data_IF_907478082732
#
_entry.id   IF_907478082732
#
_cell.length_a   1.000
_cell.length_b   1.000
_cell.length_c   1.000
_cell.angle_alpha   90.00
_cell.angle_beta   90.00
_cell.angle_gamma   90.00
#
_symmetry.space_group_name_H-M   'P 1'
#
loop_
_entity.id
_entity.type
_entity.pdbx_description
1 polymer ?
#
# COMPACT_ATOMS: atom_id res chain seq x y z
N UNK A 1 -24.22 16.01 0.62
CA UNK A 1 -23.32 15.37 -0.78
C UNK A 1 -23.71 14.43 -1.38
N UNK A 2 -23.70 15.20 -2.50
CA UNK A 2 -24.70 13.95 -3.64
C UNK A 2 -23.59 12.93 -4.30
N UNK A 3 -23.63 11.71 -4.38
CA UNK A 3 -23.04 10.55 -4.63
C UNK A 3 -23.54 9.36 -5.67
N UNK A 4 -22.65 9.52 -6.30
CA UNK A 4 -22.75 8.38 -7.43
C UNK A 4 -22.50 7.01 -7.00
N UNK A 5 -23.16 6.06 -8.08
CA UNK A 5 -22.69 4.89 -7.56
C UNK A 5 -22.56 4.16 -9.14
N UNK A 6 -21.60 3.32 -8.63
CA UNK A 6 -21.07 2.41 -10.21
C UNK A 6 -20.46 0.93 -9.79
N UNK A 7 -21.40 -0.13 -10.15
CA UNK A 7 -21.30 -1.35 -9.17
C UNK A 7 -21.81 -0.97 -7.96
N UNK A 8 -22.26 -2.71 -7.78
CA UNK A 8 -22.40 -2.70 -5.81
C UNK A 8 -21.70 -4.28 -5.49
N UNK A 9 -21.13 -4.15 -4.11
CA UNK A 9 -21.06 -4.89 -2.99
C UNK A 9 -21.32 -4.96 -1.84
N UNK A 10 -21.61 -5.88 -1.14
CA UNK A 10 -22.42 -5.93 0.24
C UNK A 10 -21.29 -4.61 1.00
N UNK A 11 -20.01 -4.27 0.51
CA UNK A 11 -19.42 -3.04 1.44
C UNK A 11 -20.22 -1.64 1.20
N UNK A 12 -19.87 -1.35 -0.51
CA UNK A 12 -20.03 -0.35 -0.95
C UNK A 12 -21.66 -0.02 -0.68
N UNK A 13 -22.50 -1.50 -0.82
CA UNK A 13 -24.27 -1.13 -0.30
C UNK A 13 -24.22 -0.40 1.22
N UNK A 14 -23.39 -0.93 2.26
CA UNK A 14 -23.53 -0.46 3.58
C UNK A 14 -23.24 1.03 3.70
N UNK A 15 -22.30 1.17 2.87
CA UNK A 15 -21.68 2.73 2.63
C UNK A 15 -23.12 3.43 1.98
N UNK A 16 -23.74 3.04 1.18
CA UNK A 16 -24.80 3.75 0.61
C UNK A 16 -25.58 3.85 1.13
N UNK A 17 -26.05 2.49 2.58
CA UNK A 17 -26.97 2.77 3.29
C UNK A 17 -26.68 3.90 4.37
N UNK A 18 -25.74 3.73 4.63
CA UNK A 18 -25.08 4.84 5.64
C UNK A 18 -25.34 5.99 5.30
N UNK A 19 -25.24 6.67 4.49
CA UNK A 19 -24.96 7.83 3.15
C UNK A 19 -26.60 8.30 3.51
N UNK A 20 -27.42 7.78 3.09
CA UNK A 20 -28.44 7.82 3.07
C UNK A 20 -29.30 7.96 4.47
N UNK A 21 -28.91 7.43 5.87
CA UNK A 21 -29.12 7.76 6.80
C UNK A 21 -28.84 9.20 7.06
N UNK A 22 -27.30 9.04 7.28
CA UNK A 22 -26.38 10.34 7.03
C UNK A 22 -27.34 11.75 6.20
N UNK A 23 -28.10 11.79 5.61
CA UNK A 23 -29.14 12.60 4.92
C UNK A 23 -28.35 12.98 3.64
N UNK A 24 -27.40 12.03 3.33
CA UNK A 24 -26.95 12.45 2.06
C UNK A 24 -27.61 12.14 0.66
N UNK A 25 -27.37 12.84 -0.60
CA UNK A 25 -28.13 12.00 -1.84
C UNK A 25 -27.55 10.90 -2.44
N UNK A 26 -28.01 9.76 -2.73
CA UNK A 26 -27.63 8.49 -3.86
C UNK A 26 -28.13 9.00 -5.18
N UNK A 27 -27.37 10.08 -6.33
CA UNK A 27 -27.67 9.14 -7.52
C UNK A 27 -26.58 10.35 -7.95
N UNK A 28 -26.36 9.69 -9.72
CA UNK A 28 -26.73 8.65 -10.35
C UNK A 28 -26.29 7.35 -10.01
N UNK A 29 -26.65 6.74 -10.11
CA UNK A 29 -26.51 4.98 -9.53
C UNK A 29 -26.40 4.54 -11.17
N UNK A 30 -25.27 3.51 -11.46
CA UNK A 30 -25.19 2.54 -12.50
C UNK A 30 -24.79 0.95 -12.24
N UNK A 31 -25.00 0.30 -13.01
CA UNK A 31 -24.57 -0.99 -12.83
C UNK A 31 -25.06 -1.72 -11.70
N UNK A 32 -25.83 -1.22 -11.15
CA UNK A 32 -26.31 -1.75 -9.78
C UNK A 32 -27.86 -2.79 -9.74
N UNK A 33 -27.73 -3.68 -9.28
CA UNK A 33 -28.99 -5.00 -9.32
C UNK A 33 -30.17 -4.11 -8.51
N UNK A 34 -31.17 -4.76 -9.21
CA UNK A 34 -32.97 -4.42 -9.28
C UNK A 34 -32.98 -5.01 -7.61
N UNK A 35 -32.55 -5.73 -6.88
CA UNK A 35 -33.33 -6.32 -5.68
C UNK A 35 -32.07 -5.38 -4.47
N UNK A 36 -32.73 -3.96 -4.49
CA UNK A 36 -31.60 -3.40 -3.23
C UNK A 36 -32.66 -3.39 -1.97
N UNK A 37 -31.66 -3.15 -1.26
CA UNK A 37 -32.44 -3.00 0.22
C UNK A 37 -33.83 -1.64 0.81
N UNK A 38 -34.24 -1.67 0.74
CA UNK A 38 -35.38 -1.15 1.22
C UNK A 38 -35.16 0.53 1.19
N UNK A 39 -34.74 0.81 1.97
CA UNK A 39 -34.08 2.41 2.08
C UNK A 39 -33.53 2.86 0.62
N UNK A 40 -32.50 1.61 -0.30
CA UNK A 40 -32.09 2.57 -1.22
C UNK A 40 -33.38 1.90 -2.76
N UNK A 41 -34.58 1.82 -2.62
CA UNK A 41 -35.34 1.61 -3.32
C UNK A 41 -35.66 3.20 -4.40
N UNK A 42 -35.15 4.26 -3.64
CA UNK A 42 -35.94 5.18 -4.21
C UNK A 42 -34.54 5.45 -4.78
N UNK A 43 -33.49 4.99 -5.33
CA UNK A 43 -32.43 5.93 -5.98
C UNK A 43 -32.31 5.79 -7.53
N UNK A 44 -32.25 6.63 -8.21
CA UNK A 44 -31.91 6.98 -9.47
C UNK A 44 -31.18 6.32 -10.27
N UNK A 45 -31.60 5.07 -11.16
CA UNK A 45 -31.32 3.76 -11.60
C UNK A 45 -31.12 4.31 -13.20
N UNK A 46 -29.71 4.77 -13.55
CA UNK A 46 -29.73 4.95 -15.15
C UNK A 46 -29.20 3.74 -15.96
N UNK A 47 -29.25 3.86 -17.39
CA UNK A 47 -28.63 2.80 -18.31
C UNK A 47 -27.21 2.26 -17.94
N UNK A 48 -26.81 1.64 -17.58
CA UNK A 48 -25.51 1.16 -17.63
C UNK A 48 -24.62 2.13 -19.00
N UNK A 49 -24.74 2.25 -20.38
CA UNK A 49 -24.38 2.44 -20.99
C UNK A 49 -24.15 4.00 -21.13
N UNK A 50 -24.90 4.21 -20.24
CA UNK A 50 -24.71 6.29 -19.46
C UNK A 50 -23.71 6.26 -18.72
N UNK A 51 -22.85 5.90 -17.81
CA UNK A 51 -22.18 5.77 -16.30
C UNK A 51 -21.47 7.04 -17.01
N UNK A 52 -20.92 7.81 -18.01
CA UNK A 52 -20.26 8.90 -18.27
C UNK A 52 -20.58 10.27 -17.37
N UNK A 53 -22.05 9.93 -17.05
CA UNK A 53 -22.48 11.23 -15.94
C UNK A 53 -21.90 11.26 -14.68
N UNK A 54 -20.98 9.86 -14.26
CA UNK A 54 -20.35 10.34 -13.25
C UNK A 54 -18.99 11.01 -13.10
N UNK A 55 -18.57 11.64 -14.26
CA UNK A 55 -17.20 12.55 -15.18
C UNK A 55 -17.64 13.95 -14.11
N UNK A 56 -18.78 14.49 -14.08
CA UNK A 56 -19.79 15.65 -13.94
C UNK A 56 -19.29 15.78 -12.55
N UNK A 57 -18.72 16.58 -12.01
CA UNK A 57 -18.61 17.53 -10.50
C UNK A 57 -20.09 18.00 -10.43
N UNK A 58 -21.03 18.37 -11.05
CA UNK A 58 -22.47 19.27 -10.91
C UNK A 58 -23.26 18.06 -10.77
N UNK A 59 -23.03 16.82 -11.09
CA UNK A 59 -24.04 15.34 -11.00
C UNK A 59 -23.84 15.12 -9.70
N UNK A 60 -22.53 14.71 -9.59
CA UNK A 60 -22.48 13.97 -7.87
C UNK A 60 -20.65 14.73 -7.59
N UNK A 61 -20.53 14.67 -6.31
CA UNK A 61 -19.40 15.28 -5.80
C UNK A 61 -18.07 13.94 -5.09
N UNK A 62 -19.04 12.46 -5.40
CA UNK A 62 -18.56 11.67 -4.81
C UNK A 62 -18.18 10.02 -5.80
N UNK A 63 -18.03 9.02 -5.79
CA UNK A 63 -18.44 8.02 -6.79
C UNK A 63 -18.28 7.02 -5.95
N UNK A 64 -18.78 5.85 -5.14
CA UNK A 64 -18.87 4.39 -4.67
C UNK A 64 -18.55 3.87 -6.25
N UNK A 65 -17.58 2.66 -6.18
CA UNK A 65 -17.14 1.75 -7.23
C UNK A 65 -17.26 0.41 -5.95
N UNK A 66 -18.60 -0.52 -6.96
CA UNK A 66 -18.35 -1.85 -6.27
C UNK A 66 -17.49 -3.18 -6.95
N UNK A 67 -17.15 -3.79 -6.14
CA UNK A 67 -16.49 -5.08 -6.81
C UNK A 67 -16.91 -6.39 -7.56
N UNK A 68 -18.68 -6.04 -6.87
CA UNK A 68 -18.92 -7.78 -7.56
C UNK A 68 -19.47 -7.51 -9.09
N UNK A 69 -18.82 -9.03 -9.47
CA UNK A 69 -18.77 -8.93 -11.32
C UNK A 69 -17.79 -7.87 -11.75
N UNK A 70 -17.21 -7.75 -11.29
CA UNK A 70 -15.61 -7.19 -11.64
C UNK A 70 -15.74 -7.41 -13.27
N UNK A 71 -15.11 -6.52 -13.87
CA UNK A 71 -14.70 -6.50 -15.43
C UNK A 71 -14.17 -5.83 -15.96
N UNK A 72 -12.72 -6.40 -17.31
CA UNK A 72 -11.73 -5.03 -17.66
C UNK A 72 -13.08 -3.72 -18.05
N UNK A 73 -14.05 -3.97 -18.48
CA UNK A 73 -15.06 -2.51 -18.74
C UNK A 73 -15.25 -1.64 -17.50
N UNK A 74 -15.76 -2.68 -16.15
CA UNK A 74 -15.59 -1.55 -15.31
C UNK A 74 -14.26 -1.10 -14.72
N UNK A 75 -13.10 -1.68 -15.16
CA UNK A 75 -11.84 -1.51 -14.75
C UNK A 75 -11.25 -0.53 -15.68
N UNK A 76 -11.82 0.14 -16.99
CA UNK A 76 -11.76 1.04 -17.72
C UNK A 76 -12.27 2.76 -17.51
N UNK A 77 -13.89 2.02 -16.75
CA UNK A 77 -14.41 3.21 -16.03
C UNK A 77 -13.72 4.03 -15.23
N UNK A 78 -13.41 2.89 -14.08
CA UNK A 78 -12.53 3.56 -12.99
C UNK A 78 -11.21 4.46 -13.41
N UNK A 79 -10.11 4.14 -14.41
CA UNK A 79 -9.46 4.62 -14.94
C UNK A 79 -9.82 6.20 -15.01
N UNK A 80 -11.12 5.85 -16.07
CA UNK A 80 -11.84 7.02 -16.91
C UNK A 80 -12.08 7.94 -15.38
N UNK A 81 -12.87 7.75 -14.86
CA UNK A 81 -12.90 8.49 -13.48
C UNK A 81 -12.12 8.60 -12.54
N UNK A 82 -10.58 8.57 -12.53
CA UNK A 82 -9.55 8.64 -11.98
C UNK A 82 -8.94 9.66 -12.61
N UNK A 83 -8.99 9.64 -14.49
CA UNK A 83 -8.50 10.21 -14.92
C UNK A 83 -9.39 12.17 -15.19
N UNK A 84 -10.43 12.01 -14.53
CA UNK A 84 -11.17 12.84 -14.73
C UNK A 84 -10.88 13.79 -13.19
N UNK A 85 -10.06 12.74 -12.88
CA UNK A 85 -9.92 13.60 -11.28
C UNK A 85 -10.89 13.45 -10.22
N UNK A 86 -11.91 12.47 -10.12
CA UNK A 86 -12.82 12.31 -9.42
C UNK A 86 -12.12 12.18 -7.91
N UNK A 87 -13.08 11.97 -7.49
CA UNK A 87 -13.30 11.52 -6.25
C UNK A 87 -14.13 10.39 -5.41
N UNK A 88 -13.00 8.77 -5.52
CA UNK A 88 -13.80 7.88 -5.64
C UNK A 88 -13.82 7.24 -3.77
N UNK A 89 -14.43 6.10 -3.77
CA UNK A 89 -14.37 4.89 -2.88
C UNK A 89 -14.62 3.95 -3.62
N UNK A 90 -14.04 2.87 -3.16
CA UNK A 90 -13.84 1.52 -4.33
C UNK A 90 -13.71 0.04 -3.50
N UNK A 91 -14.33 -0.74 -3.67
CA UNK A 91 -14.68 -1.98 -2.82
C UNK A 91 -12.95 -2.58 -3.28
N UNK A 92 -12.35 -2.96 -2.12
CA UNK A 92 -11.18 -3.64 -2.29
C UNK A 92 -11.33 -5.35 -1.56
N UNK A 93 -10.09 -5.80 -2.52
CA UNK A 93 -9.63 -5.46 -3.53
C UNK A 93 -10.46 -5.61 -4.79
N UNK A 94 -10.26 -4.49 -5.88
CA UNK A 94 -11.00 -4.35 -6.77
C UNK A 94 -10.74 -5.45 -8.07
N UNK A 95 -9.34 -5.58 -7.82
CA UNK A 95 -8.77 -6.86 -8.88
C UNK A 95 -7.90 -7.33 -8.02
N UNK A 96 -7.21 -8.41 -8.40
CA UNK A 96 -5.82 -9.20 -7.99
C UNK A 96 -4.53 -9.37 -8.88
N UNK A 97 -5.04 -8.83 -9.54
CA UNK A 97 -4.02 -7.98 -10.94
C UNK A 97 -3.43 -6.80 -10.11
N UNK A 98 -1.81 -6.83 -10.19
CA UNK A 98 -0.76 -6.06 -10.18
C UNK A 98 -0.78 -4.91 -11.49
N UNK A 99 -1.07 -5.36 -12.65
CA UNK A 99 -1.03 -4.96 -13.60
C UNK A 99 -1.91 -3.58 -14.02
N UNK A 100 -3.30 -4.28 -13.09
CA UNK A 100 -4.41 -3.04 -13.10
C UNK A 100 -3.91 -1.98 -11.92
N UNK A 101 -3.50 -2.83 -11.24
CA UNK A 101 -2.63 -1.55 -9.58
C UNK A 101 -2.03 -0.63 -10.03
N UNK A 102 -0.61 -1.14 -11.09
CA UNK A 102 0.50 -0.07 -11.28
C UNK A 102 -0.30 0.39 -12.62
N UNK A 103 -1.32 0.59 -13.40
CA UNK A 103 -1.94 1.48 -14.27
C UNK A 103 -2.72 2.26 -14.04
N UNK A 104 -3.17 2.09 -12.54
CA UNK A 104 -3.96 3.71 -11.94
C UNK A 104 -3.18 3.92 -11.39
N UNK A 105 -1.90 3.45 -10.58
CA UNK A 105 -1.32 4.28 -9.73
C UNK A 105 -0.35 5.36 -10.99
N UNK A 106 -0.16 4.98 -11.50
CA UNK A 106 0.47 5.82 -13.00
C UNK A 106 -0.99 7.04 -13.51
N UNK A 107 -2.15 6.55 -13.24
CA UNK A 107 -3.04 7.77 -13.56
C UNK A 107 -2.98 8.88 -12.20
N UNK A 108 -3.23 8.16 -11.55
CA UNK A 108 -3.13 9.04 -9.97
C UNK A 108 -1.81 10.00 -10.08
N UNK A 109 -0.55 9.80 -10.08
CA UNK A 109 0.34 10.71 -10.66
C UNK A 109 0.24 11.84 -11.13
N UNK A 110 -0.93 11.63 -12.37
CA UNK A 110 -1.01 12.47 -13.29
C UNK A 110 -2.29 13.24 -13.19
N UNK A 111 -2.85 13.04 -12.09
CA UNK A 111 -4.42 13.21 -11.75
C UNK A 111 -4.76 13.67 -10.49
N UNK A 112 -5.69 15.05 -9.94
CA UNK A 112 -6.15 15.06 -8.97
C UNK A 112 -7.19 14.31 -8.61
N UNK A 113 -7.42 13.05 -8.75
CA UNK A 113 -8.20 12.27 -8.28
C UNK A 113 -7.63 11.55 -6.63
N UNK A 114 -8.80 11.80 -5.98
CA UNK A 114 -8.88 10.74 -4.60
C UNK A 114 -9.53 9.18 -4.80
N UNK A 115 -8.35 8.48 -4.53
CA UNK A 115 -9.26 6.93 -4.31
C UNK A 115 -9.24 6.31 -2.99
N UNK A 116 -9.99 6.26 -2.51
CA UNK A 116 -10.28 5.50 -1.13
C UNK A 116 -10.92 4.18 -1.12
N UNK A 117 -9.73 3.15 -1.06
CA UNK A 117 -9.91 1.77 -0.72
C UNK A 117 -10.71 1.59 0.33
N UNK A 118 -11.66 0.49 0.13
CA UNK A 118 -12.85 0.59 1.78
C UNK A 118 -11.89 -0.98 2.52
N UNK A 119 -10.66 -0.15 3.30
CA UNK A 119 -10.01 -0.65 4.33
C UNK A 119 -10.53 -0.01 5.35
N UNK A 120 -11.52 -0.15 5.61
CA UNK A 120 -12.35 0.20 7.23
C UNK A 120 -11.24 0.01 8.48
N UNK A 121 -11.25 -1.39 8.47
CA UNK A 121 -10.67 -2.48 9.75
C UNK A 121 -9.11 -1.46 10.35
N UNK A 122 -8.04 -1.11 9.43
CA UNK A 122 -7.25 -0.21 10.40
C UNK A 122 -7.32 1.15 11.03
N UNK A 123 -9.30 1.47 10.83
CA UNK A 123 -9.35 2.66 11.65
C UNK A 123 -9.95 2.18 12.97
N UNK A 124 -10.63 0.80 13.01
CA UNK A 124 -10.71 0.39 14.27
C UNK A 124 -10.12 0.96 15.60
N UNK A 125 -10.74 1.54 16.58
CA UNK A 125 -9.71 1.93 17.63
C UNK A 125 -8.98 1.32 18.11
N UNK A 126 -9.18 -0.33 18.58
CA UNK A 126 -8.17 -1.40 19.36
C UNK A 126 -6.76 -1.98 17.81
N UNK A 127 -7.18 -1.45 16.86
CA UNK A 127 -5.97 -1.45 15.92
C UNK A 127 -4.89 -0.43 16.31
N UNK A 128 -5.15 0.22 16.35
CA UNK A 128 -4.22 1.54 17.00
C UNK A 128 -3.58 1.15 18.24
N UNK A 129 -4.38 0.83 19.30
CA UNK A 129 -4.09 0.27 20.65
C UNK A 129 -2.92 -0.97 20.40
N UNK A 130 -3.23 -1.87 19.51
CA UNK A 130 -2.24 -3.10 18.95
C UNK A 130 -1.05 -2.94 18.72
N UNK A 131 -1.60 -1.49 17.25
CA UNK A 131 -0.12 -0.88 17.06
C UNK A 131 1.30 -0.07 17.97
N UNK A 132 0.30 0.07 19.05
CA UNK A 132 1.44 0.64 19.62
C UNK A 132 1.72 -0.39 20.65
N UNK A 133 1.36 -1.38 21.11
CA UNK A 133 1.47 -2.40 22.19
C UNK A 133 2.88 -3.22 21.17
N UNK A 134 2.42 -3.55 20.01
CA UNK A 134 3.42 -4.33 18.84
C UNK A 134 4.50 -3.33 19.26
N UNK A 135 4.77 -1.98 18.46
CA UNK A 135 5.61 -1.33 18.75
C UNK A 135 6.68 -0.99 20.45
N UNK A 136 5.73 -1.20 21.36
CA UNK A 136 6.38 -1.33 22.84
C UNK A 136 7.16 -2.42 22.56
N UNK A 137 6.65 -3.52 22.41
CA UNK A 137 7.39 -5.02 22.61
C UNK A 137 8.40 -5.25 21.92
N UNK A 138 8.10 -4.73 20.57
CA UNK A 138 9.64 -4.68 19.31
C UNK A 138 10.56 -3.92 20.28
N UNK A 139 10.09 -2.83 20.53
CA UNK A 139 11.17 -1.79 21.50
C UNK A 139 11.53 -2.82 23.31
N UNK A 140 11.28 -3.67 23.35
CA UNK A 140 11.42 -4.04 24.32
C UNK A 140 10.64 -3.99 25.88
N UNK A 141 9.99 -2.95 25.57
CA UNK A 141 9.33 -2.39 26.83
C UNK A 141 7.82 -2.62 26.95
N UNK A 142 7.41 -3.51 25.90
CA UNK A 142 6.03 -4.34 26.03
C UNK A 142 5.49 -4.40 27.33
N UNK A 143 4.42 -4.37 27.89
CA UNK A 143 4.10 -4.94 29.02
C UNK A 143 4.07 -6.74 29.04
N UNK A 144 3.24 -6.92 27.89
CA UNK A 144 3.63 -8.72 27.94
C UNK A 144 5.18 -9.26 27.47
N UNK A 145 6.22 -8.19 27.43
CA UNK A 145 7.25 -8.76 27.11
C UNK A 145 7.92 -8.78 25.54
N UNK A 146 8.84 -8.99 24.90
CA UNK A 146 9.04 -9.02 23.36
C UNK A 146 8.19 -9.71 22.87
N UNK A 147 8.02 -9.42 21.39
CA UNK A 147 6.79 -10.11 20.52
C UNK A 147 7.68 -10.99 20.37
N UNK A 148 7.09 -12.32 20.10
CA UNK A 148 7.82 -13.53 19.44
C UNK A 148 6.77 -14.05 17.92
N UNK A 149 5.63 -13.77 18.14
CA UNK A 149 4.90 -14.04 16.68
C UNK A 149 3.43 -13.26 16.67
N UNK A 150 3.16 -12.89 15.65
CA UNK A 150 1.92 -12.50 15.28
C UNK A 150 1.13 -13.35 14.66
N UNK A 151 0.60 -13.97 14.51
CA UNK A 151 -1.06 -14.83 14.03
C UNK A 151 -2.20 -14.23 13.26
N UNK A 152 -2.43 -14.33 12.14
CA UNK A 152 -4.01 -14.21 11.73
C UNK A 152 -4.36 -15.49 11.04
N UNK A 153 -5.61 -15.89 11.84
CA UNK A 153 -6.52 -16.75 10.85
C UNK A 153 -7.49 -15.85 10.59
N UNK A 154 -7.94 -16.49 9.23
CA UNK A 154 -8.93 -16.38 8.45
C UNK A 154 -10.05 -17.70 8.29
N UNK A 155 -11.59 -17.53 9.02
CA UNK A 155 -12.12 -18.40 8.71
C UNK A 155 -13.29 -18.05 7.92
N UNK A 156 -13.54 -18.84 7.08
CA UNK A 156 -14.24 -18.41 5.84
C UNK A 156 -15.17 -19.74 5.22
N UNK A 157 -16.26 -19.61 5.01
CA UNK A 157 -16.68 -20.92 4.08
C UNK A 157 -16.23 -21.29 2.44
N UNK A 158 -16.04 -20.22 1.19
CA UNK A 158 -15.21 -20.16 0.45
C UNK A 158 -13.71 -20.66 0.36
N UNK A 159 -12.84 -21.08 0.01
CA UNK A 159 -11.87 -21.71 -0.06
C UNK A 159 -10.74 -22.00 -1.21
N UNK A 160 -11.65 -21.09 -2.67
CA UNK A 160 -11.33 -21.36 -3.76
C UNK A 160 -9.92 -20.21 -3.66
N UNK A 161 -9.27 -19.99 -4.82
CA UNK A 161 -8.31 -19.01 -5.01
C UNK A 161 -8.50 -17.58 -4.71
N UNK A 162 -9.41 -17.46 -5.43
CA UNK A 162 -9.69 -15.91 -5.75
C UNK A 162 -10.41 -15.50 -4.50
N UNK A 163 -11.23 -16.01 -3.55
CA UNK A 163 -11.72 -16.02 -2.57
C UNK A 163 -10.80 -15.82 -0.91
N UNK A 164 -9.85 -16.77 -1.36
CA UNK A 164 -8.54 -16.89 -0.04
C UNK A 164 -7.54 -15.70 -0.28
N UNK A 165 -7.34 -15.35 -1.88
CA UNK A 165 -6.17 -13.73 -2.38
C UNK A 165 -7.15 -12.95 -1.71
N UNK A 166 -8.41 -12.55 -1.93
CA UNK A 166 -8.99 -11.51 -1.45
C UNK A 166 -9.18 -11.02 -0.37
N UNK A 167 -9.29 -12.14 0.73
CA UNK A 167 -9.48 -11.97 1.94
C UNK A 167 -8.18 -11.45 2.57
N UNK A 168 -6.89 -12.37 2.14
CA UNK A 168 -5.63 -12.30 2.37
C UNK A 168 -5.56 -10.67 1.71
N UNK A 169 -5.67 -10.02 0.79
CA UNK A 169 -5.27 -9.10 0.75
C UNK A 169 -6.17 -7.70 1.17
N UNK A 170 -7.32 -7.85 2.10
CA UNK A 170 -7.60 -7.44 3.06
C UNK A 170 -6.85 -7.13 4.51
N UNK A 171 -6.83 -8.36 4.83
CA UNK A 171 -5.89 -8.34 5.97
C UNK A 171 -4.70 -8.31 5.86
N UNK A 172 -3.66 -8.04 4.59
CA UNK A 172 -2.33 -7.60 4.51
C UNK A 172 -2.46 -6.05 5.16
N UNK A 173 -3.37 -5.24 4.52
CA UNK A 173 -3.84 -3.89 5.28
C UNK A 173 -3.34 -3.65 6.90
N UNK A 174 -4.18 -4.57 7.49
CA UNK A 174 -3.78 -4.85 9.25
C UNK A 174 -2.71 -4.89 9.52
N UNK A 175 -1.96 -5.95 8.46
CA UNK A 175 -0.53 -6.58 8.98
C UNK A 175 0.11 -5.37 8.61
N UNK A 176 0.30 -4.79 7.57
CA UNK A 176 1.43 -3.68 7.40
C UNK A 176 0.69 -2.65 8.57
N UNK A 177 -0.60 -2.37 8.65
CA UNK A 177 -0.62 -0.85 9.95
C UNK A 177 0.00 -1.88 11.05
N UNK A 178 0.11 -2.52 11.30
CA UNK A 178 0.79 -3.61 12.93
C UNK A 178 2.05 -3.78 12.58
N UNK A 179 3.02 -4.01 11.96
CA UNK A 179 4.66 -4.16 11.66
C UNK A 179 5.35 -3.81 10.81
N UNK A 180 4.34 -2.54 9.81
CA UNK A 180 5.25 -1.76 8.61
C UNK A 180 5.10 -3.05 7.61
N UNK A 181 5.77 -2.79 6.22
CA UNK A 181 5.45 -2.82 4.93
C UNK A 181 6.51 -4.05 5.26
N UNK A 182 6.29 -5.94 4.74
CA UNK A 182 6.75 -6.63 4.87
C UNK A 182 8.11 -6.77 3.29
N UNK A 183 9.16 -7.34 3.87
CA UNK A 183 10.42 -7.51 2.91
C UNK A 183 10.29 -9.12 2.13
N UNK A 184 9.52 -9.69 2.85
CA UNK A 184 9.75 -11.30 2.09
C UNK A 184 8.51 -12.03 2.54
N UNK A 185 8.10 -12.80 1.94
CA UNK A 185 6.55 -13.69 1.75
C UNK A 185 7.18 -15.19 1.45
N UNK A 186 6.49 -15.86 2.00
CA UNK A 186 6.25 -17.28 1.91
C UNK A 186 5.62 -18.05 1.74
N UNK A 187 4.43 -18.75 0.70
CA UNK A 187 3.09 -19.50 0.79
C UNK A 187 3.60 -20.84 1.23
N UNK A 188 3.26 -21.50 1.81
CA UNK A 188 2.70 -22.55 2.40
C UNK A 188 1.32 -23.15 2.31
N UNK A 189 1.31 -24.88 1.25
CA UNK A 189 -0.12 -25.09 0.73
C UNK A 189 -0.32 -24.04 -0.50
N UNK A 190 -1.62 -24.51 -1.02
CA UNK A 190 -1.89 -23.88 -2.45
C UNK A 190 -1.55 -24.88 -3.48
N UNK A 191 -2.62 -24.46 -4.35
CA UNK A 191 -2.43 -26.14 -5.37
C UNK A 191 -3.46 -26.68 -5.99
N UNK A 192 -3.93 -27.43 -6.53
CA UNK A 192 -5.07 -28.24 -7.19
C UNK A 192 -6.37 -28.23 -6.41
N UNK A 193 -6.09 -28.90 -5.36
CA UNK A 193 -6.78 -28.52 -3.86
C UNK A 193 -6.13 -28.19 -2.37
N UNK A 194 -5.42 -26.89 -2.76
CA UNK A 194 -4.66 -26.71 -1.54
C UNK A 194 -5.00 -25.36 -1.07
N UNK A 195 -5.81 -24.45 -1.41
CA UNK A 195 -5.96 -23.13 -1.13
C UNK A 195 -6.91 -23.35 0.56
N UNK A 196 -7.52 -24.20 0.50
CA UNK A 196 -8.20 -24.16 1.83
C UNK A 196 -7.32 -24.56 3.26
N UNK A 197 -5.98 -25.09 2.86
CA UNK A 197 -5.12 -24.85 4.17
C UNK A 197 -3.97 -23.77 3.98
N UNK A 198 -3.93 -22.90 3.03
CA UNK A 198 -2.51 -22.16 2.72
C UNK A 198 -2.44 -21.13 3.95
N UNK A 199 -0.99 -21.04 3.92
CA UNK A 199 -0.12 -20.51 5.31
C UNK A 199 0.50 -19.50 4.29
N UNK A 200 0.49 -18.47 4.58
CA UNK A 200 1.62 -17.26 4.40
C UNK A 200 2.27 -16.67 5.92
N UNK A 201 3.72 -17.14 5.34
CA UNK A 201 4.74 -16.28 6.56
C UNK A 201 4.79 -15.12 5.69
N UNK A 202 5.37 -13.81 6.28
CA UNK A 202 5.59 -12.75 6.51
C UNK A 202 6.71 -12.42 6.96
N UNK A 203 7.68 -11.95 6.66
CA UNK A 203 8.94 -11.09 7.93
C UNK A 203 9.39 -9.69 7.18
N UNK A 204 9.31 -8.81 8.04
CA UNK A 204 10.04 -7.53 7.84
C UNK A 204 11.52 -7.27 8.34
N UNK A 205 12.48 -6.37 7.96
CA UNK A 205 13.49 -5.59 8.91
C UNK A 205 13.57 -5.89 10.12
N UNK A 206 12.35 -5.89 10.93
CA UNK A 206 12.74 -5.68 12.09
C UNK A 206 12.43 -6.89 12.27
N UNK A 207 12.32 -8.22 12.03
CA UNK A 207 12.40 -9.49 12.33
C UNK A 207 10.87 -10.13 13.26
N UNK A 208 9.95 -9.38 13.05
CA UNK A 208 8.48 -10.06 13.27
C UNK A 208 8.10 -11.24 12.54
N UNK A 209 7.99 -12.19 13.50
CA UNK A 209 7.20 -12.96 12.37
C UNK A 209 5.72 -13.06 12.40
N UNK A 210 5.05 -12.88 11.08
CA UNK A 210 3.91 -12.95 10.83
C UNK A 210 3.41 -13.62 10.27
N UNK A 211 2.32 -14.55 10.89
CA UNK A 211 2.18 -15.85 10.17
C UNK A 211 0.07 -15.50 9.48
N UNK A 212 -0.01 -15.88 8.29
CA UNK A 212 -1.73 -15.65 8.02
C UNK A 212 -2.16 -17.10 7.15
N UNK A 213 -3.18 -17.31 7.74
CA UNK A 213 -3.51 -18.89 7.32
C UNK A 213 -5.06 -18.80 7.18
N UNK A 214 -5.49 -19.79 6.16
CA UNK A 214 -7.04 -19.76 6.08
C UNK A 214 -7.36 -21.11 6.88
N UNK A 215 -8.62 -21.11 7.29
CA UNK A 215 -9.12 -21.82 8.00
C UNK A 215 -10.96 -22.31 7.74
N UNK A 216 -11.65 -23.13 7.67
CA UNK A 216 -13.01 -23.83 7.27
C UNK A 216 -13.58 -22.89 8.49
N UNK A 217 -14.81 -22.17 7.90
CA UNK A 217 -15.50 -21.15 8.92
C UNK A 217 -16.79 -21.28 8.31
N UNK A 218 -18.35 -21.21 9.18
CA UNK A 218 -19.38 -21.13 8.80
C UNK A 218 -19.36 -19.42 8.16
N UNK A 219 -18.60 -18.69 8.84
CA UNK A 219 -18.75 -17.50 8.26
C UNK A 219 -17.07 -16.62 7.80
N UNK A 220 -17.36 -15.19 7.74
CA UNK A 220 -15.70 -14.49 7.48
C UNK A 220 -15.81 -13.79 8.50
N UNK A 221 -14.83 -14.99 9.47
CA UNK A 221 -14.20 -14.13 10.89
C UNK A 221 -12.63 -14.31 10.40
N UNK A 222 -12.25 -13.12 11.40
CA UNK A 222 -10.95 -12.87 11.77
C UNK A 222 -10.04 -12.80 12.92
N UNK A 223 -9.09 -14.23 13.71
CA UNK A 223 -8.75 -13.97 14.75
C UNK A 223 -7.20 -13.69 14.53
N UNK A 224 -7.24 -12.33 15.43
CA UNK A 224 -5.73 -12.02 15.61
C UNK A 224 -5.09 -12.70 17.10
N UNK A 225 -3.87 -12.74 16.99
CA UNK A 225 -3.04 -13.22 17.55
C UNK A 225 -1.60 -12.85 18.20
N UNK A 226 -1.43 -11.76 19.31
CA UNK A 226 -0.16 -11.47 19.48
C UNK A 226 0.59 -12.06 20.57
N UNK A 227 1.42 -13.13 19.98
CA UNK A 227 2.53 -13.95 21.17
C UNK A 227 3.86 -13.09 21.77
N UNK A 228 3.47 -13.21 23.04
CA UNK A 228 5.15 -12.31 23.37
C UNK A 228 5.40 -13.25 24.71
N UNK A 229 6.58 -13.08 25.00
CA UNK A 229 7.42 -14.13 26.00
C UNK A 229 7.03 -13.77 27.37
N UNK A 230 5.63 -13.12 27.88
CA UNK A 230 4.96 -13.34 29.13
C UNK A 230 3.76 -13.33 28.56
N UNK A 231 3.27 -13.20 27.63
CA UNK A 231 1.26 -13.97 27.49
C UNK A 231 1.25 -13.54 26.08
N UNK A 232 -0.19 -13.66 25.70
CA UNK A 232 -1.06 -13.30 24.62
C UNK A 232 -1.92 -13.01 24.64
N UNK A 233 -2.43 -12.19 23.39
CA UNK A 233 -3.44 -11.36 23.12
C UNK A 233 -4.02 -11.60 22.42
N UNK A 234 -5.72 -12.18 22.25
CA UNK A 234 -6.16 -12.93 20.93
C UNK A 234 -6.82 -12.05 20.90
N UNK A 235 -7.60 -11.53 19.32
CA UNK A 235 -9.24 -10.82 19.10
C UNK A 235 -9.67 -11.37 18.15
N UNK A 236 -10.66 -11.64 18.19
CA UNK A 236 -12.00 -12.36 17.34
C UNK A 236 -12.29 -10.96 16.90
N UNK A 237 -12.66 -11.19 15.41
CA UNK A 237 -13.01 -9.98 14.68
C UNK A 237 -14.41 -10.51 13.55
N UNK A 238 -15.54 -9.84 14.25
CA UNK A 238 -16.69 -10.69 13.58
C UNK A 238 -16.55 -10.38 12.15
N UNK A 239 -17.64 -11.30 11.20
CA UNK A 239 -17.96 -10.97 9.80
C UNK A 239 -18.12 -9.38 9.33
N UNK A 240 -17.71 -8.96 8.40
CA UNK A 240 -17.44 -7.53 8.04
C UNK A 240 -16.76 -6.69 9.09
N UNK A 241 -16.10 -7.21 9.89
CA UNK A 241 -15.35 -6.29 10.77
C UNK A 241 -15.96 -5.11 11.87
N UNK A 242 -17.65 -5.73 11.64
CA UNK A 242 -18.76 -5.29 12.00
C UNK A 242 -19.41 -5.42 13.45
N UNK A 243 -19.40 -4.76 14.44
CA UNK A 243 -19.66 -5.06 16.07
C UNK A 243 -19.45 -4.58 16.72
N UNK A 244 -19.10 -5.63 17.96
CA UNK A 244 -18.00 -6.08 18.90
C UNK A 244 -17.10 -6.76 18.76
N UNK A 245 -15.90 -6.61 18.68
CA UNK A 245 -15.02 -7.85 18.89
C UNK A 245 -14.77 -8.20 19.61
N UNK A 246 -14.45 -9.15 20.14
CA UNK A 246 -14.13 -9.48 21.50
C UNK A 246 -12.46 -10.26 21.72
N UNK A 247 -12.27 -10.07 22.59
CA UNK A 247 -10.79 -9.89 23.32
C UNK A 247 -10.44 -10.88 24.63
N UNK A 248 -9.52 -11.58 24.41
CA UNK A 248 -8.64 -12.76 25.33
C UNK A 248 -7.99 -12.49 25.78
N UNK A 249 -7.13 -12.16 26.74
CA UNK A 249 -5.93 -12.13 27.21
C UNK A 249 -5.21 -13.21 27.91
N UNK A 250 -4.38 -13.32 27.65
CA UNK A 250 -3.79 -14.71 29.05
C UNK A 250 -2.34 -14.58 29.10
N UNK A 251 -2.21 -14.43 30.20
CA UNK A 251 -0.65 -14.49 30.88
C UNK A 251 0.06 -15.39 31.19
N UNK A 252 1.36 -15.43 31.25
CA UNK A 252 2.30 -16.39 32.11
C UNK A 252 2.50 -16.40 33.73
N UNK A 253 1.83 -16.79 34.66
CA UNK A 253 1.97 -16.17 36.03
C UNK A 253 0.90 -16.02 36.84
N UNK A 254 -0.18 -16.08 36.71
CA UNK A 254 -1.50 -15.74 37.59
C UNK A 254 -1.61 -14.47 37.70
N UNK A 255 -0.68 -13.28 37.10
CA UNK A 255 -0.89 -11.70 37.61
C UNK A 255 -1.99 -11.65 36.66
N UNK A 256 -3.20 -11.61 36.95
CA UNK A 256 -4.36 -11.09 35.81
C UNK A 256 -3.90 -8.87 36.25
N UNK A 257 -4.53 -8.89 34.49
CA UNK A 257 -4.46 -7.55 34.14
C UNK A 257 -3.18 -6.87 34.42
N UNK A 258 -2.18 -7.59 33.09
CA UNK A 258 -0.86 -6.43 32.75
C UNK A 258 -1.10 -5.58 31.72
N UNK A 259 -2.99 -5.75 31.25
CA UNK A 259 -3.31 -4.94 30.16
C UNK A 259 -4.40 -4.37 30.34
N UNK A 260 -4.94 -3.53 31.52
CA UNK A 260 -5.51 -2.83 31.99
C UNK A 260 -6.70 -1.76 30.74
N UNK A 261 -5.68 -1.58 29.64
CA UNK A 261 -6.74 -0.68 28.60
C UNK A 261 -6.87 -1.55 27.43
N UNK A 262 -6.82 -2.95 27.58
CA UNK A 262 -7.75 -3.73 26.88
C UNK A 262 -8.50 -4.26 27.60
N UNK A 263 -10.18 -3.77 27.17
CA UNK A 263 -11.11 -4.31 27.37
C UNK A 263 -11.58 -5.77 26.87
N UNK A 264 -12.63 -6.65 27.47
CA UNK A 264 -12.68 -8.11 26.93
C UNK A 264 -13.46 -7.92 25.71
N UNK A 265 -13.86 -6.81 25.31
CA UNK A 265 -15.26 -6.49 24.78
C UNK A 265 -14.92 -5.05 24.05
N UNK A 266 -14.52 -5.24 22.55
CA UNK A 266 -14.71 -3.74 21.76
C UNK A 266 -15.16 -3.01 21.91
N UNK A 267 -15.80 -0.80 21.55
CA UNK A 267 -16.70 -0.74 21.43
C UNK A 267 -17.59 -1.02 19.84
N UNK A 268 -19.01 -0.86 19.64
CA UNK A 268 -19.27 -1.64 18.49
C UNK A 268 -18.83 -0.24 16.99
N UNK A 269 -18.17 -1.40 16.31
CA UNK A 269 -17.84 -0.82 15.24
C UNK A 269 -18.44 -0.38 13.91
N UNK A 270 -18.73 0.33 13.51
CA UNK A 270 -19.55 0.51 11.90
C UNK A 270 -18.45 0.87 10.90
N UNK A 271 -18.01 -0.22 10.16
CA UNK A 271 -17.14 -0.06 9.05
C UNK A 271 -17.59 1.14 7.99
N UNK A 272 -19.12 1.07 7.74
CA UNK A 272 -19.56 1.80 6.62
C UNK A 272 -19.52 3.52 6.99
N UNK A 273 -19.92 3.41 8.42
CA UNK A 273 -19.83 5.05 8.71
C UNK A 273 -18.38 5.65 8.81
N UNK A 274 -17.54 5.17 9.01
CA UNK A 274 -16.36 5.41 9.32
C UNK A 274 -15.76 5.44 7.70
N UNK A 275 -16.13 4.57 6.74
CA UNK A 275 -15.51 4.61 5.09
C UNK A 275 -16.37 6.11 4.52
N UNK A 276 -17.32 6.27 4.77
CA UNK A 276 -18.17 7.64 4.50
C UNK A 276 -17.54 8.49 5.06
N UNK A 277 -17.02 8.74 6.50
CA UNK A 277 -16.61 10.33 6.99
C UNK A 277 -15.26 9.95 6.22
N UNK A 278 -14.25 8.92 5.97
CA UNK A 278 -13.25 8.94 4.91
C UNK A 278 -13.74 9.78 4.27
N UNK A 279 -14.44 9.63 3.14
CA UNK A 279 -15.43 10.14 1.46
C UNK A 279 -15.59 11.23 1.97
N UNK A 280 -16.35 11.90 3.06
CA UNK A 280 -16.47 13.29 3.38
C UNK A 280 -15.43 13.97 3.47
N UNK A 281 -14.96 14.01 4.28
CA UNK A 281 -13.37 14.77 4.15
C UNK A 281 -12.57 14.50 3.00
N UNK A 282 -12.17 13.61 2.67
CA UNK A 282 -11.58 13.76 1.29
C UNK A 282 -12.07 14.55 0.51
N UNK A 283 -13.80 15.06 0.15
CA UNK A 283 -14.18 15.77 -0.53
C UNK A 283 -14.38 17.05 -0.46
N UNK A 284 -14.13 17.37 1.03
CA UNK A 284 -13.91 18.70 1.49
C UNK A 284 -12.17 19.38 1.49
N UNK A 285 -11.52 18.08 1.22
CA UNK A 285 -10.08 18.94 1.01
C UNK A 285 -9.49 18.59 2.45
N UNK A 286 -9.75 18.07 3.56
CA UNK A 286 -9.25 18.21 4.67
C UNK A 286 -8.62 17.57 5.14
N UNK A 287 -7.99 16.73 4.45
CA UNK A 287 -6.55 15.27 4.64
C UNK A 287 -5.79 15.27 5.33
N UNK A 288 -5.49 16.76 5.54
CA UNK A 288 -3.82 16.83 6.04
C UNK A 288 -4.06 17.27 7.81
N UNK A 289 -4.99 17.52 8.40
CA UNK A 289 -5.24 18.25 9.66
C UNK A 289 -5.46 17.27 10.45
N UNK A 290 -5.15 15.85 10.50
CA UNK A 290 -5.17 15.07 11.34
C UNK A 290 -4.35 14.89 12.54
N UNK A 291 -4.82 14.58 13.72
CA UNK A 291 -3.95 14.55 14.85
C UNK A 291 -2.73 13.44 14.92
N UNK A 292 -1.70 13.46 15.61
CA UNK A 292 -0.69 12.71 15.53
C UNK A 292 -1.08 11.02 15.95
N UNK A 293 -2.01 11.22 16.56
CA UNK A 293 -2.64 10.23 17.57
C UNK A 293 -4.02 9.19 17.01
N UNK A 294 -3.72 8.87 15.35
CA UNK A 294 -4.43 7.59 14.70
C UNK A 294 -3.63 7.30 13.37
N UNK A 295 -3.78 6.19 13.05
CA UNK A 295 -3.63 5.55 11.86
C UNK A 295 -4.28 6.75 10.85
N UNK A 296 -3.21 6.56 9.49
CA UNK A 296 -3.40 7.37 8.62
C UNK A 296 -4.95 6.46 7.28
N UNK A 297 -5.47 7.61 6.90
CA UNK A 297 -6.60 6.62 6.32
C UNK A 297 -6.11 5.85 5.01
N UNK A 298 -6.46 4.44 4.56
CA UNK A 298 -5.90 3.71 3.50
C UNK A 298 -6.44 4.76 2.23
N UNK A 299 -4.74 4.88 1.64
CA UNK A 299 -5.14 5.58 0.39
C UNK A 299 -4.25 4.48 -1.19
N UNK A 300 -4.58 4.52 -2.03
CA UNK A 300 -4.43 3.89 -3.36
C UNK A 300 -2.95 3.28 -3.26
N UNK A 301 -1.81 3.70 -2.77
CA UNK A 301 -0.47 2.79 -2.71
C UNK A 301 -0.99 2.14 -1.66
N UNK A 302 -1.36 1.96 -0.20
CA UNK A 302 -2.08 1.01 0.29
C UNK A 302 -2.72 -0.20 -0.28
N UNK A 303 -3.44 0.11 -1.20
CA UNK A 303 -4.74 -1.10 -1.56
C UNK A 303 -3.52 -1.70 -2.92
N UNK A 304 -2.61 -1.02 -3.42
CA UNK A 304 -2.13 -1.43 -4.64
C UNK A 304 -0.90 -2.10 -4.19
N UNK A 305 -0.07 -2.30 -2.88
CA UNK A 305 0.60 -2.85 -2.36
C UNK A 305 -0.16 -4.24 -1.42
N UNK A 306 -1.31 -4.01 -0.89
CA UNK A 306 -1.85 -5.55 -0.58
C UNK A 306 -2.39 -6.48 -1.69
N UNK A 307 -2.74 -5.96 -2.88
CA UNK A 307 -2.78 -6.35 -4.35
C UNK A 307 -1.50 -7.57 -4.87
N UNK A 308 -0.35 -6.36 -4.23
CA UNK A 308 1.03 -7.08 -4.94
C UNK A 308 1.46 -8.28 -4.11
N UNK A 309 1.02 -8.08 -2.49
CA UNK A 309 1.03 -9.38 -1.82
C UNK A 309 -0.11 -10.39 -2.21
N UNK A 310 -0.62 -10.22 -2.09
CA UNK A 310 -1.68 -11.32 -2.84
C UNK A 310 -1.14 -11.65 -4.02
N UNK A 311 -0.94 -11.29 -5.00
CA UNK A 311 -0.38 -11.57 -6.27
C UNK A 311 0.85 -12.59 -6.61
N UNK A 312 1.78 -12.14 -5.34
CA UNK A 312 2.70 -12.59 -4.85
C UNK A 312 2.50 -14.42 -4.43
N UNK A 313 1.52 -14.46 -3.92
CA UNK A 313 1.39 -16.16 -3.39
C UNK A 313 1.21 -17.09 -4.24
N UNK A 314 0.63 -17.23 -5.67
CA UNK A 314 0.66 -17.93 -6.38
C UNK A 314 2.32 -18.34 -6.89
N UNK A 315 3.07 -17.28 -6.74
CA UNK A 315 4.34 -17.18 -7.06
C UNK A 315 5.20 -18.08 -6.27
N UNK A 316 5.01 -17.76 -5.00
CA UNK A 316 5.67 -18.56 -4.01
C UNK A 316 5.06 -19.90 -3.62
N UNK A 317 4.10 -19.76 -3.96
CA UNK A 317 3.43 -21.25 -3.71
C UNK A 317 4.58 -22.57 -5.05
N UNK A 318 3.97 -21.84 -6.26
CA UNK A 318 4.67 -22.65 -7.73
C UNK A 318 5.99 -23.12 -7.19
N UNK A 319 6.67 -21.78 -6.49
CA UNK A 319 8.22 -21.64 -6.21
C UNK A 319 8.39 -22.78 -5.03
N UNK A 320 7.66 -22.87 -4.45
CA UNK A 320 7.88 -23.68 -2.88
C UNK A 320 9.01 -23.21 -2.18
N UNK A 321 9.34 -21.55 -2.17
CA UNK A 321 10.29 -20.64 -1.47
C UNK A 321 9.67 -19.39 -1.03
N UNK A 322 10.29 -18.79 0.31
CA UNK A 322 9.87 -17.05 -0.18
C UNK A 322 10.49 -16.43 -1.03
N UNK A 323 9.68 -15.45 -1.37
CA UNK A 323 9.78 -14.57 -2.49
C UNK A 323 10.06 -12.98 -1.71
N UNK A 324 11.99 -12.87 -2.02
CA UNK A 324 11.95 -11.15 -1.41
C UNK A 324 11.00 -10.12 -1.96
N UNK A 325 10.51 -9.16 -1.36
CA UNK A 325 9.67 -7.87 -1.92
C UNK A 325 10.48 -6.94 -2.29
N UNK A 326 11.23 -6.24 -3.26
CA UNK A 326 11.99 -5.51 -3.57
C UNK A 326 10.83 -4.35 -3.59
N UNK A 327 11.08 -3.22 -2.16
CA UNK A 327 10.22 -2.01 -2.53
C UNK A 327 11.29 -1.02 -3.12
N UNK A 328 11.08 -1.27 -4.39
CA UNK A 328 11.49 0.12 -5.33
C UNK A 328 10.56 1.22 -5.36
N UNK A 329 11.00 1.96 -3.70
CA UNK A 329 11.05 2.93 -3.92
C UNK A 329 11.82 3.82 -5.02
N UNK A 330 10.39 4.20 -6.38
CA UNK A 330 10.76 5.05 -7.44
C UNK A 330 11.23 6.32 -6.91
N UNK A 331 11.77 6.83 -6.24
CA UNK A 331 12.38 7.77 -5.81
C UNK A 331 13.91 8.22 -6.35
N UNK A 332 12.87 9.63 -7.48
CA UNK A 332 14.27 9.86 -8.70
C UNK A 332 15.58 9.73 -8.34
N UNK A 333 16.19 9.69 -7.15
CA UNK A 333 16.86 9.42 -6.81
C UNK A 333 18.02 7.86 -7.07
N UNK A 334 17.10 6.98 -7.05
CA UNK A 334 17.47 5.92 -7.39
C UNK A 334 17.46 5.87 -8.88
N UNK A 335 16.65 6.16 -9.70
CA UNK A 335 16.69 6.71 -11.32
C UNK A 335 18.08 7.42 -11.68
N UNK A 336 18.08 8.41 -10.77
CA UNK A 336 19.59 9.50 -11.00
C UNK A 336 20.46 8.52 -10.74
N UNK A 337 20.89 7.95 -9.64
CA UNK A 337 21.91 7.31 -9.44
C UNK A 337 22.14 5.84 -10.27
N UNK A 338 21.15 4.89 -10.62
CA UNK A 338 21.27 4.83 -12.13
C UNK A 338 21.84 4.81 -13.38
N UNK A 339 21.32 5.94 -13.92
CA UNK A 339 21.49 6.77 -15.27
C UNK A 339 23.13 7.17 -14.81
N UNK A 340 23.20 7.54 -13.37
CA UNK A 340 24.44 8.20 -13.32
C UNK A 340 25.69 7.02 -13.18
N UNK A 341 25.71 6.34 -12.90
CA UNK A 341 26.44 4.57 -13.30
C UNK A 341 26.41 4.12 -14.43
N UNK A 342 25.04 4.35 -15.22
CA UNK A 342 25.66 3.32 -16.60
C UNK A 342 26.93 5.02 -17.48
N UNK A 343 26.34 5.96 -17.23
CA UNK A 343 26.65 7.63 -18.01
C UNK A 343 28.18 6.61 -17.49
N UNK A 344 28.76 7.03 -16.36
CA UNK A 344 30.38 6.76 -16.10
C UNK A 344 31.00 5.88 -16.36
N UNK A 345 29.95 4.59 -16.25
CA UNK A 345 31.13 3.54 -17.04
C UNK A 345 31.16 3.50 -18.40
N UNK A 346 29.93 4.43 -19.07
CA UNK A 346 30.23 4.28 -20.67
C UNK A 346 31.30 5.71 -20.88
N UNK A 347 31.58 6.56 -19.80
CA UNK A 347 32.71 7.53 -20.46
C UNK A 347 33.83 7.13 -20.19
N UNK A 348 33.69 6.14 -19.31
CA UNK A 348 35.41 5.38 -18.85
C UNK A 348 35.58 4.42 -19.89
N UNK A 349 34.62 3.86 -20.72
CA UNK A 349 34.54 2.87 -21.57
C UNK A 349 34.93 3.76 -22.97
N UNK A 350 34.60 4.91 -23.07
CA UNK A 350 35.15 5.78 -24.01
C UNK A 350 36.23 6.19 -24.08
N UNK A 351 36.86 6.92 -22.78
CA UNK A 351 37.86 6.75 -22.58
C UNK A 351 39.14 6.28 -22.60
N UNK A 352 38.73 4.61 -22.65
CA UNK A 352 39.78 3.39 -23.19
C UNK A 352 39.74 3.30 -24.28
N UNK A 353 38.64 3.67 -25.04
CA UNK A 353 38.88 3.36 -26.61
C UNK A 353 39.09 4.45 -27.44
N UNK A 354 39.70 6.32 -26.85
CA UNK A 354 40.51 7.04 -27.28
C UNK A 354 41.66 6.79 -26.88
N UNK A 355 41.90 6.17 -25.87
CA UNK A 355 43.42 6.05 -25.36
C UNK A 355 43.84 4.99 -26.54
N UNK A 356 42.98 3.66 -26.78
CA UNK A 356 43.10 2.73 -27.62
C UNK A 356 43.66 3.42 -29.12
N UNK A 357 42.81 4.09 -29.75
CA UNK A 357 42.88 5.06 -30.88
C UNK A 357 44.05 5.71 -30.93
N UNK A 358 44.85 6.46 -30.00
CA UNK A 358 45.70 7.68 -30.25
C UNK A 358 46.89 6.58 -29.33
N UNK A 359 47.18 5.48 -29.12
CA UNK A 359 48.11 4.43 -28.93
C UNK A 359 48.10 3.80 -30.59
N UNK A 360 47.18 3.34 -30.98
CA UNK A 360 47.14 2.60 -32.34
C UNK A 360 47.81 4.01 -33.53
N UNK A 361 47.15 4.96 -33.89
CA UNK A 361 47.20 5.99 -34.15
C UNK A 361 48.95 6.83 -34.00
N UNK A 362 49.24 6.70 -33.09
CA UNK A 362 50.60 7.03 -32.40
C UNK A 362 51.54 5.75 -32.69
N UNK A 363 51.58 4.52 -32.49
CA UNK A 363 52.32 3.60 -33.14
C UNK A 363 52.84 3.95 -34.68
N UNK A 364 51.54 3.89 -35.27
CA UNK A 364 51.53 3.89 -37.25
C UNK A 364 52.25 5.18 -37.43
N UNK A 365 51.64 6.61 -36.76
CA UNK A 365 52.43 7.62 -37.16
C UNK A 365 53.81 7.77 -37.07
N UNK A 366 54.64 7.61 -35.76
CA UNK A 366 56.11 7.27 -35.90
C UNK A 366 56.87 6.23 -36.59
N UNK A 367 56.06 5.15 -36.92
CA UNK A 367 56.64 4.41 -37.99
C UNK A 367 56.84 4.83 -39.31
N UNK A 368 55.40 6.24 -39.83
CA UNK A 368 55.52 6.42 -40.94
C UNK A 368 56.31 7.95 -41.06
N UNK A 369 56.81 8.44 -39.90
CA UNK A 369 57.51 9.49 -40.09
C UNK A 369 56.74 10.46 -40.40
N UNK A 370 55.63 10.85 -39.44
CA UNK A 370 54.53 11.57 -39.57
C UNK A 370 54.34 12.11 -38.29
N UNK A 371 55.01 13.35 -38.49
CA UNK A 371 55.24 15.03 -37.28
C UNK A 371 53.91 14.79 -36.88
N UNK A 372 52.62 15.48 -37.50
CA UNK A 372 51.25 15.35 -37.06
C UNK A 372 51.13 14.65 -36.37
N UNK A 373 50.82 13.24 -36.16
CA UNK A 373 50.41 11.92 -35.91
C UNK A 373 50.90 12.18 -34.26
N UNK A 374 52.18 12.44 -33.87
CA UNK A 374 53.51 12.48 -33.06
C UNK A 374 52.90 13.80 -32.03
N UNK A 375 52.13 15.04 -32.68
CA UNK A 375 51.55 16.17 -32.02
C UNK A 375 50.26 16.04 -31.45
N UNK A 376 49.78 15.11 -32.50
CA UNK A 376 47.84 14.41 -31.88
C UNK A 376 48.28 13.73 -30.57
N UNK A 377 49.42 12.46 -30.63
CA UNK A 377 49.10 11.43 -29.55
C UNK A 377 50.58 12.24 -27.96
N UNK A 378 50.62 13.61 -28.63
CA UNK A 378 51.25 14.19 -26.88
C UNK A 378 49.80 14.67 -26.58
N UNK A 379 48.33 15.03 -27.26
CA UNK A 379 47.46 15.78 -26.81
C UNK A 379 46.30 14.98 -25.55
N UNK A 380 46.57 13.85 -25.79
CA UNK A 380 45.34 12.96 -25.14
C UNK A 380 45.44 12.72 -24.17
N UNK A 381 46.65 12.90 -23.13
CA UNK A 381 46.50 12.71 -21.46
C UNK A 381 45.57 13.90 -21.00
N UNK A 382 46.04 15.15 -21.72
CA UNK A 382 44.88 16.66 -21.18
C UNK A 382 43.39 16.02 -22.03
N UNK A 383 42.92 15.09 -22.94
CA UNK A 383 41.76 14.73 -23.35
C UNK A 383 41.16 13.96 -22.19
N UNK A 384 41.98 12.98 -21.47
CA UNK A 384 41.49 12.08 -20.65
C UNK A 384 41.43 12.87 -19.43
N UNK A 385 42.28 13.93 -19.29
CA UNK A 385 42.16 14.53 -18.00
C UNK A 385 41.13 15.58 -17.72
N UNK A 386 40.47 16.05 -19.28
CA UNK A 386 39.61 16.78 -19.11
C UNK A 386 38.13 16.32 -18.90
N UNK A 387 37.69 14.87 -19.57
CA UNK A 387 37.30 14.32 -19.48
C UNK A 387 36.93 13.92 -17.94
N UNK A 388 37.98 13.30 -17.27
CA UNK A 388 37.43 13.00 -15.86
C UNK A 388 37.24 14.03 -14.86
N UNK A 389 37.77 15.32 -15.27
CA UNK A 389 37.15 16.99 -14.75
C UNK A 389 35.87 16.84 -14.50
N UNK A 390 35.02 16.75 -15.79
CA UNK A 390 34.07 16.90 -16.40
C UNK A 390 33.24 16.50 -16.04
N UNK A 391 34.20 14.65 -15.32
CA UNK A 391 32.83 13.94 -15.12
C UNK A 391 32.65 13.91 -13.31
N UNK A 392 34.04 14.42 -12.82
CA UNK A 392 33.73 14.84 -11.46
C UNK A 392 33.05 15.85 -10.93
N UNK A 393 32.73 16.55 -11.81
CA UNK A 393 32.17 17.99 -11.00
C UNK A 393 30.27 17.59 -11.61
N UNK A 394 30.28 16.96 -12.50
CA UNK A 394 28.77 16.31 -12.74
C UNK A 394 28.55 15.39 -11.38
N UNK A 395 29.42 14.67 -11.30
CA UNK A 395 29.52 14.29 -9.73
C UNK A 395 29.13 14.92 -8.46
N UNK A 396 29.09 16.09 -8.45
CA UNK A 396 29.12 16.96 -7.35
C UNK A 396 27.78 18.18 -7.78
N UNK A 397 27.06 17.64 -8.75
CA UNK A 397 26.00 18.71 -9.08
C UNK A 397 24.83 18.22 -7.91
N UNK A 398 24.56 16.96 -7.75
CA UNK A 398 23.75 16.60 -6.36
C UNK A 398 23.85 17.19 -5.54
N UNK A 399 25.17 17.62 -4.64
CA UNK A 399 25.67 18.46 -3.71
C UNK A 399 24.59 19.81 -3.88
N UNK A 400 25.01 20.20 -4.78
CA UNK A 400 24.68 21.92 -4.75
C UNK A 400 22.84 22.09 -5.04
N UNK A 401 22.73 20.89 -5.73
CA UNK A 401 21.05 21.42 -5.42
C UNK A 401 20.70 21.49 -4.02
N UNK A 402 19.59 22.38 -4.18
CA UNK A 402 18.84 22.40 -2.45
C UNK A 402 17.98 21.47 -2.23
N UNK A 403 18.46 20.97 -0.82
CA UNK A 403 17.79 19.58 0.05
C UNK A 403 16.45 20.69 -0.09
N UNK A 404 15.41 20.10 -0.15
CA UNK A 404 13.92 20.69 -0.28
C UNK A 404 14.07 20.19 1.64
N UNK A 405 14.17 21.14 2.41
CA UNK A 405 14.07 20.90 3.51
C UNK A 405 12.78 20.98 3.91
N UNK A 406 12.01 19.59 3.36
CA UNK A 406 10.88 19.21 3.90
C UNK A 406 10.79 19.54 5.37
N UNK A 407 9.82 20.37 6.17
CA UNK A 407 9.82 20.83 7.50
C UNK A 407 10.03 19.99 8.17
N UNK A 408 11.25 20.01 9.01
CA UNK A 408 11.82 19.12 10.43
C UNK A 408 12.18 20.83 11.24
N UNK A 409 11.56 22.02 11.44
CA UNK A 409 11.63 22.19 12.66
C UNK A 409 10.57 22.93 13.20
N UNK A 410 9.67 21.79 13.58
CA UNK A 410 8.78 22.60 14.90
C UNK A 410 8.68 21.44 16.49
N UNK A 411 10.17 21.14 16.88
CA UNK A 411 10.31 20.15 18.21
C UNK A 411 11.90 20.92 18.55
N UNK A 412 11.79 22.36 19.08
CA UNK A 412 12.76 22.53 20.00
C UNK A 412 12.65 24.01 20.41
N UNK A 413 11.48 24.36 20.56
CA UNK A 413 11.38 26.16 22.18
C UNK A 413 9.89 25.62 23.10
N UNK A 414 10.30 24.74 23.60
CA UNK A 414 9.79 24.77 24.97
C UNK A 414 10.04 24.41 26.19
N UNK A 415 11.29 24.37 26.40
CA UNK A 415 11.67 24.46 28.29
C UNK A 415 12.98 24.75 28.77
N UNK A 416 13.16 26.28 29.02
CA UNK A 416 13.52 26.71 29.87
C UNK A 416 13.40 28.34 30.45
N UNK A 417 12.15 28.08 31.23
CA UNK A 417 12.43 29.33 32.27
C UNK A 417 11.54 29.25 33.61
N UNK A 418 11.95 28.97 34.35
CA UNK A 418 11.61 28.87 36.07
C UNK A 418 10.93 29.57 36.81
N UNK A 419 10.66 29.54 37.68
CA UNK A 419 11.47 28.89 38.67
C UNK A 419 11.34 27.91 39.90
#
# INVERSE_FOLDING_TARGET
MKIGILGCDDHILAIAVAAVEGGHSLSPAYDVPDDLPAILSGIDRQPREQWQGLLEDEVCDAVLVGVDGWSEHRAEQVRTLVQAGRTILIGHPASLSMLWAYELDMILADSSATVIPALATRHHPFIYSLKNLVEQSIAGNGPLGPIESLQFERRQPDRDQDSVLTSFARDADVIRVLIGDPSRLMALGGGDAGWANLAVGLSGPDQVSVRWQVAKGHTRELTIQLICERGRLCIDIPERACGVWAVTQQTDGGISDLLPEFPSETVAFQPAEVLLELLLLAVKGDADNRSNSSIPPAMWPDAARTIELAETIPRSVKRGRGIDLHQEEFSELGTFRGTMASLGCGIIMAGLFILFLATLVGGVARAAGWSFGERLAAIWPYAILTTLILFLILQLLPFLLPKDSGNSDESKTARSENP
#
